data_IF_386844038331
#
_entry.id   IF_386844038331
#
_cell.length_a   1.000
_cell.length_b   1.000
_cell.length_c   1.000
_cell.angle_alpha   90.00
_cell.angle_beta   90.00
_cell.angle_gamma   90.00
#
_symmetry.space_group_name_H-M   'P 1'
#
loop_
_entity.id
_entity.type
_entity.pdbx_description
1 polymer ?
#
# COMPACT_ATOMS: atom_id res chain seq x y z
N UNK A 1 26.20 30.50 17.41
CA UNK A 1 25.38 29.23 18.10
C UNK A 1 26.24 28.76 19.14
N UNK A 2 26.52 28.35 20.18
CA UNK A 2 26.99 27.52 20.38
C UNK A 2 26.30 25.82 20.29
N UNK A 3 26.74 24.95 19.54
CA UNK A 3 26.48 23.74 19.31
C UNK A 3 26.32 22.66 20.42
N UNK A 4 24.97 22.66 20.76
CA UNK A 4 24.74 21.41 21.53
C UNK A 4 25.93 20.61 21.30
N UNK A 5 27.29 19.97 21.92
CA UNK A 5 27.74 18.84 21.84
C UNK A 5 27.63 18.02 22.47
N UNK A 6 27.00 16.64 21.94
CA UNK A 6 26.71 15.60 22.60
C UNK A 6 28.01 14.62 23.67
N UNK A 7 28.26 14.73 25.04
CA UNK A 7 29.03 13.80 25.52
C UNK A 7 28.99 12.56 24.98
N UNK A 8 30.32 12.00 25.71
CA UNK A 8 30.40 10.85 25.54
C UNK A 8 31.68 9.68 26.93
N UNK A 9 31.16 8.29 26.93
CA UNK A 9 31.92 7.25 27.68
C UNK A 9 33.34 7.65 27.10
N UNK A 10 34.71 7.73 27.65
CA UNK A 10 35.81 7.38 27.16
C UNK A 10 35.69 5.48 26.72
N UNK A 11 35.64 5.02 27.57
CA UNK A 11 35.30 3.23 26.81
C UNK A 11 33.72 2.87 26.20
N UNK A 12 33.60 3.63 25.97
CA UNK A 12 32.47 3.34 24.45
C UNK A 12 33.23 2.85 23.39
N UNK A 13 33.26 1.72 22.94
CA UNK A 13 33.74 1.03 21.72
C UNK A 13 32.37 1.11 20.28
N UNK A 14 31.34 1.49 20.62
CA UNK A 14 30.46 2.24 19.40
C UNK A 14 31.37 3.28 18.80
N UNK A 15 31.72 4.01 19.23
CA UNK A 15 32.71 5.41 18.31
C UNK A 15 34.13 5.09 18.47
N UNK A 16 34.69 3.83 18.36
CA UNK A 16 35.99 3.54 17.89
C UNK A 16 36.21 2.74 16.87
N UNK A 17 35.50 3.07 15.65
CA UNK A 17 35.39 2.30 14.53
C UNK A 17 37.08 2.81 13.78
N UNK A 18 37.64 2.01 12.88
CA UNK A 18 38.26 2.48 11.79
C UNK A 18 37.47 3.66 10.84
N UNK A 19 38.11 4.69 10.50
CA UNK A 19 37.61 4.93 9.10
C UNK A 19 38.10 4.55 7.89
N UNK A 20 36.99 4.83 7.51
CA UNK A 20 36.72 4.04 5.79
C UNK A 20 36.13 5.16 5.20
N UNK A 21 36.74 5.00 3.85
CA UNK A 21 35.65 5.95 2.40
C UNK A 21 34.03 5.72 2.70
N UNK A 22 33.22 6.32 2.18
CA UNK A 22 32.07 6.04 1.55
C UNK A 22 31.91 5.07 0.42
N UNK A 23 31.38 4.00 0.49
CA UNK A 23 31.37 3.11 -0.93
C UNK A 23 29.97 3.89 -1.66
N UNK A 24 29.30 4.61 -0.91
CA UNK A 24 27.76 5.40 -1.52
C UNK A 24 27.81 6.92 -1.54
N UNK A 25 28.59 7.59 -2.36
CA UNK A 25 28.64 9.30 -2.16
C UNK A 25 27.68 9.68 -2.36
N UNK A 26 27.40 10.88 -1.42
CA UNK A 26 26.27 12.08 -1.74
C UNK A 26 25.80 11.82 -3.31
N UNK A 27 26.61 12.30 -4.01
CA UNK A 27 26.47 12.76 -5.86
C UNK A 27 25.59 11.41 -6.11
N UNK A 28 26.19 10.18 -5.99
CA UNK A 28 26.12 8.82 -6.51
C UNK A 28 24.80 8.69 -5.92
N UNK A 29 24.48 8.52 -4.35
CA UNK A 29 22.97 8.83 -4.05
C UNK A 29 21.79 9.55 -4.54
N UNK A 30 22.06 10.56 -4.75
CA UNK A 30 21.34 11.10 -5.84
C UNK A 30 20.91 10.70 -6.94
N UNK A 31 21.78 10.67 -7.82
CA UNK A 31 22.06 9.78 -9.39
C UNK A 31 21.29 8.91 -8.94
N UNK A 32 21.42 7.65 -8.15
CA UNK A 32 20.89 6.36 -7.97
C UNK A 32 19.11 6.11 -7.16
N UNK A 33 18.95 7.85 -6.64
CA UNK A 33 18.00 7.44 -5.71
C UNK A 33 16.59 8.80 -6.07
N UNK A 34 17.28 9.48 -6.66
CA UNK A 34 16.60 10.59 -7.34
C UNK A 34 16.34 10.39 -8.91
N UNK A 35 17.75 10.88 -9.68
CA UNK A 35 17.30 10.97 -10.87
C UNK A 35 16.92 9.33 -11.50
N UNK A 36 17.79 8.39 -11.29
CA UNK A 36 17.15 7.26 -11.86
C UNK A 36 15.75 6.88 -12.00
N UNK A 37 14.76 7.04 -10.27
CA UNK A 37 13.99 6.96 -10.44
C UNK A 37 12.75 7.86 -11.01
N UNK A 38 13.05 9.65 -11.03
CA UNK A 38 12.48 10.10 -11.74
C UNK A 38 12.74 9.31 -13.40
N UNK A 39 13.73 9.23 -13.81
CA UNK A 39 13.76 8.59 -15.15
C UNK A 39 13.48 7.68 -15.79
N UNK A 40 12.84 6.56 -14.56
CA UNK A 40 12.01 5.45 -14.59
C UNK A 40 10.93 5.87 -14.63
N UNK A 41 10.11 6.47 -13.96
CA UNK A 41 9.00 6.93 -13.85
C UNK A 41 8.79 7.58 -15.13
N UNK A 42 9.43 8.36 -15.97
CA UNK A 42 9.06 8.94 -17.68
C UNK A 42 9.49 8.06 -18.25
N UNK A 43 9.85 6.89 -18.64
CA UNK A 43 9.70 5.76 -19.26
C UNK A 43 8.43 4.62 -19.23
N UNK A 44 8.47 5.04 -17.95
CA UNK A 44 7.23 4.18 -17.59
C UNK A 44 6.14 4.55 -18.54
N UNK A 45 5.40 6.09 -18.41
CA UNK A 45 4.61 6.66 -18.92
C UNK A 45 4.57 6.78 -20.25
N UNK A 46 5.66 6.94 -20.54
CA UNK A 46 6.15 6.60 -22.14
C UNK A 46 6.21 5.81 -22.99
N UNK A 47 6.39 5.20 -22.27
CA UNK A 47 6.19 3.55 -22.91
C UNK A 47 4.21 3.23 -22.67
N UNK A 48 3.63 3.56 -22.01
CA UNK A 48 2.03 3.79 -21.93
C UNK A 48 1.30 5.10 -23.02
N UNK A 49 1.98 6.00 -23.31
CA UNK A 49 1.83 6.96 -24.06
C UNK A 49 2.00 6.13 -25.76
N UNK A 50 3.19 5.18 -26.27
CA UNK A 50 3.18 4.74 -27.10
C UNK A 50 2.50 3.63 -27.58
N UNK A 51 1.75 2.84 -26.28
CA UNK A 51 0.51 2.19 -26.28
C UNK A 51 -0.68 2.75 -26.77
N UNK A 52 -0.81 3.42 -26.05
CA UNK A 52 -2.27 4.22 -25.92
C UNK A 52 -2.24 5.78 -26.45
N UNK A 53 -1.95 6.46 -27.44
CA UNK A 53 -1.81 7.56 -27.85
C UNK A 53 -2.79 8.78 -27.09
N UNK A 54 -2.34 8.99 -26.24
CA UNK A 54 -3.48 9.83 -25.10
C UNK A 54 -2.36 11.10 -24.56
N UNK A 55 -2.09 12.16 -24.88
CA UNK A 55 -1.36 12.90 -24.54
C UNK A 55 -1.07 13.53 -23.41
N UNK A 56 -2.78 14.15 -23.22
CA UNK A 56 -3.68 14.95 -22.22
C UNK A 56 -3.47 13.89 -20.65
N UNK A 57 -3.54 12.47 -21.13
CA UNK A 57 -3.86 11.41 -19.78
C UNK A 57 -1.81 11.63 -19.87
N UNK A 58 -1.37 10.83 -20.47
CA UNK A 58 0.08 11.02 -20.56
C UNK A 58 0.97 12.08 -19.64
N UNK A 59 0.54 13.82 -20.08
CA UNK A 59 1.25 14.84 -19.60
C UNK A 59 0.22 14.68 -18.03
N UNK A 60 -0.70 14.50 -17.76
CA UNK A 60 -1.15 14.29 -16.46
C UNK A 60 -1.08 13.32 -15.02
N UNK A 61 -0.93 12.30 -15.87
CA UNK A 61 0.12 11.37 -14.86
C UNK A 61 1.30 11.21 -14.63
N UNK A 62 2.22 11.92 -15.94
CA UNK A 62 3.42 12.10 -15.53
C UNK A 62 3.61 13.23 -14.54
N UNK A 63 2.90 14.02 -14.56
CA UNK A 63 3.21 15.58 -13.69
C UNK A 63 2.36 15.07 -12.52
N UNK A 64 1.84 13.90 -12.53
CA UNK A 64 1.47 13.70 -11.33
C UNK A 64 2.32 13.04 -10.41
N UNK A 65 3.04 11.80 -11.07
CA UNK A 65 3.79 10.81 -10.68
C UNK A 65 4.84 11.32 -9.85
N UNK A 66 5.67 11.86 -11.05
CA UNK A 66 6.80 12.88 -11.10
C UNK A 66 6.78 13.83 -9.57
N UNK A 67 5.56 14.78 -9.28
CA UNK A 67 5.15 15.20 -7.90
C UNK A 67 5.08 14.84 -6.61
N UNK A 68 4.24 13.64 -6.81
CA UNK A 68 3.93 13.04 -5.75
C UNK A 68 5.46 12.55 -5.28
N UNK A 69 6.49 11.72 -6.29
CA UNK A 69 7.73 11.42 -5.99
C UNK A 69 8.63 12.48 -5.55
N UNK A 70 8.46 13.16 -5.99
CA UNK A 70 9.30 14.97 -5.46
C UNK A 70 8.76 15.24 -3.95
N UNK A 71 7.83 15.62 -4.38
CA UNK A 71 7.09 15.89 -2.96
C UNK A 71 7.41 14.83 -1.75
N UNK A 72 7.34 13.52 -1.57
CA UNK A 72 7.77 12.46 -0.71
C UNK A 72 9.25 12.79 -0.20
N UNK A 73 10.27 12.74 -1.82
CA UNK A 73 12.03 12.54 -1.56
C UNK A 73 12.33 13.84 -0.77
N UNK A 74 11.88 15.31 -1.37
CA UNK A 74 11.92 16.03 -0.41
C UNK A 74 11.24 16.36 1.25
N UNK A 75 10.38 15.81 1.48
CA UNK A 75 9.77 15.52 3.02
C UNK A 75 11.11 14.16 3.81
N UNK A 76 10.75 13.85 3.06
CA UNK A 76 12.01 12.59 3.49
C UNK A 76 13.02 13.33 3.76
N UNK A 77 13.62 13.93 2.96
CA UNK A 77 14.83 14.24 2.85
C UNK A 77 14.93 15.46 4.06
N UNK A 78 14.23 16.61 3.97
CA UNK A 78 13.69 17.77 5.17
C UNK A 78 14.19 17.18 6.92
N UNK A 79 13.20 15.94 6.54
CA UNK A 79 12.63 15.37 7.80
C UNK A 79 13.79 14.55 8.35
N UNK A 80 14.39 13.70 7.38
CA UNK A 80 16.04 13.16 7.97
C UNK A 80 16.97 14.70 8.35
N UNK A 81 16.86 15.43 7.63
CA UNK A 81 18.33 16.79 8.26
C UNK A 81 17.69 17.39 9.19
N UNK A 82 16.68 17.32 9.65
CA UNK A 82 16.00 17.88 11.03
C UNK A 82 16.17 17.21 11.74
N UNK A 83 15.75 15.95 12.21
CA UNK A 83 16.19 14.66 12.91
C UNK A 83 17.80 14.43 13.01
N UNK A 84 18.65 15.03 12.04
CA UNK A 84 20.19 14.31 12.59
C UNK A 84 20.66 15.99 13.28
N UNK A 85 20.05 16.73 12.83
CA UNK A 85 20.32 18.15 13.53
C UNK A 85 19.69 18.37 14.88
N UNK A 86 18.46 17.70 15.06
CA UNK A 86 17.72 17.68 16.83
C UNK A 86 18.96 16.60 17.34
N UNK A 87 19.15 15.31 17.15
CA UNK A 87 19.51 14.22 17.45
C UNK A 87 20.90 14.36 17.86
N UNK A 88 21.54 14.57 16.89
CA UNK A 88 22.99 15.04 17.09
C UNK A 88 24.01 14.10 17.47
N UNK A 89 23.69 12.69 17.44
CA UNK A 89 24.41 11.64 17.67
C UNK A 89 26.15 11.46 16.74
N UNK A 90 26.82 10.87 17.96
CA UNK A 90 28.45 10.64 16.97
C UNK A 90 28.50 9.68 16.21
N UNK A 91 29.33 9.72 15.08
CA UNK A 91 29.64 8.49 14.64
C UNK A 91 30.26 7.28 14.94
N UNK A 92 29.99 6.32 13.98
CA UNK A 92 31.27 5.24 14.68
C UNK A 92 32.54 4.97 14.33
N UNK A 93 33.36 6.43 13.59
CA UNK A 93 34.48 6.44 13.10
C UNK A 93 35.03 7.63 14.05
N UNK A 94 34.22 8.40 14.77
CA UNK A 94 34.49 9.86 15.46
C UNK A 94 35.60 9.76 16.22
N UNK A 95 36.16 8.98 17.08
CA UNK A 95 37.62 8.67 17.54
C UNK A 95 38.33 8.67 16.85
N UNK A 96 38.44 7.86 15.88
CA UNK A 96 40.06 8.17 15.02
C UNK A 96 40.03 9.80 14.06
N UNK A 97 38.54 9.83 13.63
CA UNK A 97 38.81 11.61 12.72
C UNK A 97 38.64 12.61 13.65
N UNK A 98 38.00 12.47 15.18
CA UNK A 98 38.51 14.17 16.09
C UNK A 98 39.69 13.63 16.33
N UNK A 99 39.89 12.48 16.98
CA UNK A 99 41.19 12.63 18.05
C UNK A 99 40.61 13.13 19.45
N UNK A 100 39.55 13.32 19.87
CA UNK A 100 39.41 13.93 21.36
C UNK A 100 40.41 13.83 22.30
N UNK A 101 40.67 15.56 22.95
CA UNK A 101 40.99 15.73 23.86
C UNK A 101 40.49 16.88 24.82
N UNK A 102 40.69 16.08 26.27
CA UNK A 102 40.36 16.50 27.22
C UNK A 102 40.86 17.59 28.06
N UNK A 103 39.95 19.01 28.55
CA UNK A 103 40.54 20.13 28.72
C UNK A 103 41.65 19.97 29.91
N UNK A 104 42.03 19.07 30.35
CA UNK A 104 43.16 18.56 31.65
C UNK A 104 44.43 18.58 30.44
N UNK A 105 44.46 17.98 29.23
CA UNK A 105 45.68 17.68 28.71
C UNK A 105 45.33 15.94 28.61
N UNK A 106 44.72 15.48 29.40
CA UNK A 106 45.03 13.80 29.16
C UNK A 106 43.71 13.15 28.16
N UNK A 107 43.94 12.48 27.55
CA UNK A 107 43.17 11.13 26.94
C UNK A 107 42.28 10.45 27.38
N UNK A 108 41.48 9.51 26.36
CA UNK A 108 40.73 8.97 26.48
C UNK A 108 41.40 7.34 26.75
N UNK A 109 42.69 7.26 26.18
CA UNK A 109 43.37 5.89 26.32
C UNK A 109 44.23 5.67 27.77
N UNK A 110 44.20 6.85 28.60
CA UNK A 110 44.52 6.54 30.04
C UNK A 110 43.75 5.56 30.65
N UNK A 111 44.02 4.95 31.35
CA UNK A 111 43.26 3.35 31.95
C UNK A 111 42.24 4.58 32.96
N UNK A 112 42.78 5.26 33.65
CA UNK A 112 42.15 6.11 34.68
C UNK A 112 40.86 6.86 34.03
N UNK A 113 40.64 7.02 32.61
CA UNK A 113 39.82 7.69 32.06
C UNK A 113 38.65 7.24 31.48
N UNK A 114 38.73 5.61 31.57
CA UNK A 114 38.15 4.66 31.02
C UNK A 114 36.48 4.32 31.24
N UNK A 115 35.93 4.72 32.17
CA UNK A 115 34.44 4.95 33.13
C UNK A 115 34.10 6.43 32.64
N UNK A 116 34.74 7.21 32.37
CA UNK A 116 35.07 8.77 32.72
C UNK A 116 33.92 9.05 31.12
N UNK A 117 32.63 9.70 31.60
CA UNK A 117 31.82 10.97 30.98
C UNK A 117 32.13 11.33 30.55
N UNK A 118 32.85 12.33 29.55
CA UNK A 118 33.10 13.61 28.71
C UNK A 118 32.35 14.03 27.79
N UNK A 119 31.98 15.54 28.42
CA UNK A 119 30.92 16.83 27.80
C UNK A 119 31.68 17.42 26.88
N UNK A 120 32.99 18.27 27.44
CA UNK A 120 33.80 19.17 26.85
C UNK A 120 35.35 18.52 26.68
N UNK A 121 35.23 18.70 25.15
CA UNK A 121 36.40 18.34 24.74
C UNK A 121 36.73 19.13 23.16
N UNK A 122 38.15 18.65 22.40
CA UNK A 122 38.29 19.85 21.92
C UNK A 122 39.03 18.45 20.88
N UNK A 123 38.58 18.63 19.38
CA UNK A 123 39.46 17.69 18.17
C UNK A 123 40.94 18.20 17.89
N UNK A 124 41.96 17.25 18.42
CA UNK A 124 43.29 17.82 17.92
C UNK A 124 43.69 17.23 16.20
N UNK A 125 42.90 17.18 15.62
CA UNK A 125 43.00 16.88 14.35
C UNK A 125 42.36 17.91 13.56
N UNK A 126 44.20 18.72 13.24
CA UNK A 126 43.55 19.93 12.39
C UNK A 126 44.01 19.40 10.54
N UNK A 127 43.34 18.45 10.41
CA UNK A 127 43.78 17.96 8.94
C UNK A 127 41.84 17.94 8.60
N UNK A 128 41.17 18.15 9.36
CA UNK A 128 39.47 18.25 9.90
C UNK A 128 39.08 19.54 9.00
N UNK A 129 38.12 19.94 7.90
CA UNK A 129 37.32 20.71 7.77
C UNK A 129 36.34 21.00 8.56
N UNK A 130 35.90 22.38 8.89
CA UNK A 130 34.62 23.00 9.33
C UNK A 130 33.28 21.71 9.12
N UNK A 131 33.29 21.47 8.04
CA UNK A 131 32.14 20.76 7.39
C UNK A 131 32.07 19.02 7.83
N UNK A 132 33.44 18.56 7.63
CA UNK A 132 34.23 17.41 8.07
C UNK A 132 33.83 16.96 9.84
N UNK A 133 34.08 18.08 10.34
CA UNK A 133 34.15 17.83 11.54
C UNK A 133 32.46 18.42 12.37
N UNK A 134 31.42 19.03 11.56
CA UNK A 134 30.05 18.79 11.68
C UNK A 134 29.32 17.10 11.35
N UNK A 135 30.09 16.56 10.76
CA UNK A 135 29.46 15.37 9.81
C UNK A 135 29.74 14.14 10.48
N UNK A 136 30.81 14.16 11.87
CA UNK A 136 30.92 13.56 12.59
C UNK A 136 30.30 13.73 13.98
N UNK A 137 28.47 14.41 14.07
CA UNK A 137 28.18 15.18 15.29
C UNK A 137 26.61 14.46 14.60
N UNK A 138 26.60 13.68 13.14
CA UNK A 138 25.02 13.93 12.57
C UNK A 138 25.24 12.43 12.50
N UNK A 139 24.94 11.04 12.98
CA UNK A 139 24.78 10.16 12.70
C UNK A 139 23.75 9.69 12.38
N UNK A 140 22.15 10.09 13.22
CA UNK A 140 21.04 9.30 13.66
C UNK A 140 20.12 10.56 12.79
N UNK A 141 19.21 10.24 12.33
CA UNK A 141 19.07 8.74 11.53
C UNK A 141 19.74 8.93 10.16
N UNK A 142 19.80 7.82 9.29
CA UNK A 142 20.84 7.69 8.08
C UNK A 142 19.87 8.14 7.10
N UNK A 143 20.14 9.06 6.61
CA UNK A 143 19.92 9.70 5.08
C UNK A 143 19.74 8.43 3.98
N UNK A 144 21.01 8.13 3.94
CA UNK A 144 20.90 7.05 2.28
C UNK A 144 20.23 6.15 3.11
N UNK A 145 19.58 5.62 4.01
CA UNK A 145 18.59 4.26 4.91
C UNK A 145 16.89 4.91 4.00
N UNK A 146 17.56 6.14 4.58
CA UNK A 146 15.26 7.08 4.78
C UNK A 146 15.35 7.20 2.88
N UNK A 147 16.28 7.33 2.06
CA UNK A 147 16.25 8.49 0.82
C UNK A 147 15.91 7.41 -0.19
N UNK A 148 16.87 5.95 0.12
CA UNK A 148 16.55 4.94 -0.72
C UNK A 148 15.44 3.41 -0.47
N UNK A 149 15.57 3.63 0.56
CA UNK A 149 14.12 2.89 1.31
C UNK A 149 12.94 3.75 0.53
N UNK A 150 12.27 5.02 0.48
CA UNK A 150 11.67 5.81 0.23
C UNK A 150 11.65 5.88 -1.16
N UNK A 151 12.63 5.90 -1.95
CA UNK A 151 12.20 5.68 -3.99
C UNK A 151 12.06 4.95 -4.11
N UNK A 152 12.94 3.32 -3.71
CA UNK A 152 12.64 2.31 -4.22
C UNK A 152 11.38 1.38 -4.08
N UNK A 153 10.93 2.14 -2.71
CA UNK A 153 9.41 1.35 -2.27
C UNK A 153 8.22 2.56 -3.18
N UNK A 154 8.28 3.61 -3.46
CA UNK A 154 7.88 4.05 -4.09
C UNK A 154 7.45 3.38 -5.59
N UNK A 155 8.68 3.17 -6.12
CA UNK A 155 9.14 2.60 -7.65
C UNK A 155 8.10 1.30 -7.36
N UNK A 156 8.34 0.36 -6.34
CA UNK A 156 7.77 -0.66 -6.59
C UNK A 156 6.35 -0.71 -6.57
N UNK A 157 5.47 0.00 -5.74
CA UNK A 157 4.53 0.65 -5.20
C UNK A 157 3.61 1.09 -6.71
N UNK A 158 4.18 1.86 -7.44
CA UNK A 158 3.87 2.54 -8.62
C UNK A 158 3.86 1.65 -9.69
N UNK A 159 4.77 0.88 -9.68
CA UNK A 159 4.75 -0.58 -10.51
C UNK A 159 4.09 -1.61 -10.53
N UNK A 160 3.84 -1.74 -9.06
CA UNK A 160 2.72 -2.71 -9.02
C UNK A 160 1.25 -2.31 -9.56
N UNK A 161 0.39 -0.74 -9.51
CA UNK A 161 -0.31 -0.23 -9.42
C UNK A 161 -0.94 -0.28 -10.88
N UNK A 162 0.46 -0.19 -11.95
CA UNK A 162 0.13 0.08 -13.09
C UNK A 162 0.28 -1.30 -14.25
N UNK A 163 1.14 -2.50 -13.69
CA UNK A 163 1.06 -3.68 -14.81
C UNK A 163 0.15 -4.55 -13.76
N UNK A 164 -0.40 -4.25 -13.04
CA UNK A 164 -1.74 -5.36 -11.64
C UNK A 164 -2.51 -6.39 -12.94
N UNK A 165 -2.80 -5.40 -14.44
CA UNK A 165 -3.22 -6.15 -15.14
C UNK A 165 -2.62 -7.03 -16.20
N UNK A 166 -1.27 -6.57 -16.38
CA UNK A 166 -0.45 -7.74 -17.34
C UNK A 166 -0.63 -9.10 -17.05
N UNK A 167 -0.49 -9.53 -18.18
CA UNK A 167 -0.20 -11.43 -18.29
C UNK A 167 0.81 -11.53 -19.27
N UNK A 168 1.39 -12.98 -18.18
CA UNK A 168 2.78 -13.89 -19.16
C UNK A 168 3.98 -12.77 -18.70
N UNK A 169 4.90 -12.64 -19.53
CA UNK A 169 6.33 -12.11 -19.03
C UNK A 169 5.73 -10.63 -17.93
N UNK A 170 4.89 -9.80 -18.40
CA UNK A 170 4.64 -8.67 -17.11
C UNK A 170 4.64 -8.59 -15.83
N UNK A 171 3.92 -10.05 -15.62
CA UNK A 171 3.92 -10.70 -14.32
C UNK A 171 5.37 -11.25 -13.26
N UNK A 172 6.02 -11.32 -14.27
CA UNK A 172 6.82 -11.87 -13.67
C UNK A 172 8.25 -10.65 -13.68
N UNK A 173 8.17 -9.71 -14.48
CA UNK A 173 9.40 -8.70 -14.83
C UNK A 173 8.90 -7.91 -13.50
N UNK A 174 7.53 -7.75 -12.98
CA UNK A 174 7.04 -6.55 -11.74
C UNK A 174 8.18 -7.04 -11.02
N UNK A 175 7.61 -8.28 -10.37
CA UNK A 175 8.26 -8.96 -8.98
C UNK A 175 9.59 -9.15 -9.41
N UNK A 176 10.35 -9.20 -10.33
CA UNK A 176 11.83 -9.13 -10.33
C UNK A 176 12.05 -7.60 -10.09
N UNK A 177 11.97 -6.84 -10.44
CA UNK A 177 11.94 -5.09 -10.62
C UNK A 177 11.86 -4.80 -9.06
N UNK A 178 10.75 -5.18 -8.90
CA UNK A 178 10.26 -4.98 -7.32
C UNK A 178 11.29 -5.72 -5.95
N UNK A 179 12.07 -6.84 -6.47
CA UNK A 179 13.14 -7.46 -5.77
C UNK A 179 14.53 -6.26 -5.85
N UNK A 180 14.58 -6.36 -6.72
CA UNK A 180 15.55 -5.59 -7.48
C UNK A 180 15.59 -3.87 -6.85
N UNK A 181 14.46 -3.47 -6.46
CA UNK A 181 14.31 -1.63 -6.22
C UNK A 181 14.74 -2.26 -4.22
N UNK A 182 14.10 -3.39 -4.19
CA UNK A 182 14.42 -3.53 -2.40
C UNK A 182 16.02 -4.07 -1.84
N UNK A 183 16.32 -4.90 -2.84
CA UNK A 183 17.66 -5.43 -2.74
C UNK A 183 18.64 -4.17 -3.29
N UNK A 184 18.36 -3.05 -3.77
CA UNK A 184 19.30 -2.11 -4.04
C UNK A 184 18.88 -0.60 -2.72
N UNK A 185 17.69 -0.49 -2.22
CA UNK A 185 17.64 -0.05 -1.18
C UNK A 185 18.16 -0.84 0.19
N UNK A 186 18.34 -2.16 0.15
CA UNK A 186 19.01 -2.62 0.92
C UNK A 186 21.02 -2.13 1.04
N UNK A 187 21.01 -2.97 -0.01
CA UNK A 187 22.85 -2.35 -0.58
C UNK A 187 22.95 -1.30 0.32
N UNK A 188 22.16 -0.37 -0.08
CA UNK A 188 22.83 0.97 -0.01
C UNK A 188 23.03 1.31 1.69
N UNK A 189 21.67 1.27 2.24
CA UNK A 189 21.49 0.86 4.08
C UNK A 189 22.58 0.31 4.48
N UNK A 190 23.18 -1.27 3.74
CA UNK A 190 23.94 -2.04 4.42
C UNK A 190 25.51 -1.55 4.72
N UNK A 191 25.52 -0.98 3.63
CA UNK A 191 27.03 -0.20 2.97
C UNK A 191 26.91 0.98 3.93
N UNK A 192 26.30 1.77 4.56
CA UNK A 192 26.71 2.72 5.95
C UNK A 192 26.79 1.68 7.18
N UNK A 193 26.42 0.70 7.28
CA UNK A 193 27.09 -0.13 8.23
C UNK A 193 28.33 -0.40 7.91
N UNK A 194 28.74 -1.28 7.28
CA UNK A 194 30.02 -1.76 6.71
C UNK A 194 30.97 -0.55 6.64
N UNK A 195 30.59 0.35 6.41
CA UNK A 195 31.65 1.56 5.93
C UNK A 195 32.03 2.41 7.62
N UNK A 196 31.27 1.69 8.27
CA UNK A 196 31.51 2.50 9.60
C UNK A 196 30.82 3.90 9.69
N UNK A 197 30.22 4.04 8.86
CA UNK A 197 28.97 5.77 8.94
C UNK A 197 28.32 6.03 9.67
N UNK A 198 27.21 4.14 10.11
CA UNK A 198 26.26 4.98 10.62
C UNK A 198 25.69 3.30 11.91
N UNK A 199 25.20 3.64 13.15
CA UNK A 199 24.81 2.56 13.84
C UNK A 199 24.08 1.60 13.11
N UNK A 200 23.80 0.41 13.45
CA UNK A 200 22.66 -0.29 12.93
C UNK A 200 21.21 0.41 12.99
N UNK A 201 21.46 1.21 14.31
CA UNK A 201 20.10 1.95 14.63
C UNK A 201 19.56 2.61 13.92
N UNK A 202 20.69 3.45 13.40
CA UNK A 202 20.64 4.75 12.73
C UNK A 202 19.66 4.15 11.48
N UNK A 203 20.49 3.20 11.03
CA UNK A 203 19.97 2.67 9.50
C UNK A 203 18.49 2.17 9.53
N UNK A 204 18.15 1.34 11.08
CA UNK A 204 17.14 1.33 10.94
C UNK A 204 16.02 2.34 11.02
N UNK A 205 16.20 2.90 11.23
CA UNK A 205 15.15 4.22 11.98
C UNK A 205 15.41 4.86 10.40
N UNK A 206 16.62 5.01 9.75
CA UNK A 206 16.25 5.87 8.36
C UNK A 206 15.31 4.86 7.87
N UNK A 207 15.92 3.42 7.38
CA UNK A 207 14.44 2.55 6.47
C UNK A 207 12.91 2.53 6.76
N UNK A 208 12.88 2.86 8.44
CA UNK A 208 11.07 2.68 9.02
C UNK A 208 10.60 4.45 8.30
N UNK A 209 11.69 5.65 8.94
CA UNK A 209 11.09 6.56 8.21
C UNK A 209 11.32 6.80 6.56
N UNK A 210 12.00 6.28 5.76
CA UNK A 210 11.35 5.99 4.05
C UNK A 210 10.45 5.34 3.89
N UNK A 211 10.05 3.94 4.39
CA UNK A 211 8.78 3.04 4.29
C UNK A 211 7.71 3.89 4.77
N UNK A 212 7.64 4.71 6.04
CA UNK A 212 6.52 5.42 6.39
C UNK A 212 5.66 6.12 5.37
N UNK A 213 6.93 6.83 4.70
CA UNK A 213 6.89 8.30 3.98
C UNK A 213 6.65 7.92 2.09
N UNK A 214 7.28 6.37 1.45
CA UNK A 214 6.59 5.99 0.64
C UNK A 214 5.10 5.50 0.97
N UNK A 215 4.74 4.81 1.34
CA UNK A 215 3.41 4.14 2.02
C UNK A 215 2.54 5.61 1.71
N UNK A 216 2.80 6.38 2.92
CA UNK A 216 2.38 7.78 2.92
C UNK A 216 1.75 8.65 1.56
N UNK A 217 2.53 8.58 0.73
CA UNK A 217 2.77 8.76 -1.31
C UNK A 217 1.65 8.10 -1.34
N UNK A 218 2.24 6.75 -1.63
CA UNK A 218 2.15 5.51 -2.12
C UNK A 218 0.24 5.79 -1.88
N UNK A 219 -0.16 6.00 -0.94
CA UNK A 219 -1.46 6.05 -0.38
C UNK A 219 -2.38 7.37 -1.62
N UNK A 220 -1.69 8.42 -1.29
CA UNK A 220 -2.20 9.40 -2.05
C UNK A 220 -2.35 8.95 -3.43
N UNK A 221 -1.08 8.09 -4.27
CA UNK A 221 -0.98 7.96 -5.31
C UNK A 221 -1.86 6.72 -5.73
N UNK A 222 -2.16 5.90 -4.97
CA UNK A 222 -2.72 4.39 -5.31
C UNK A 222 -4.70 5.22 -5.18
N UNK A 223 -5.24 5.91 -4.87
CA UNK A 223 -6.29 6.43 -4.55
C UNK A 223 -6.43 7.25 -5.35
N UNK A 224 -5.80 7.69 -6.04
CA UNK A 224 -5.13 8.69 -7.42
C UNK A 224 -5.34 7.73 -8.82
N UNK A 225 -4.75 6.59 -8.64
CA UNK A 225 -4.94 5.53 -9.96
C UNK A 225 -6.37 4.67 -9.71
N UNK A 226 -6.73 4.81 -9.00
CA UNK A 226 -8.11 3.98 -8.69
C UNK A 226 -9.19 5.14 -9.16
N UNK A 227 -9.31 6.22 -8.88
CA UNK A 227 -10.28 7.03 -8.75
C UNK A 227 -10.56 7.39 -10.16
N UNK A 228 -9.73 7.71 -10.58
CA UNK A 228 -9.73 7.55 -12.60
C UNK A 228 -9.37 6.41 -13.46
N UNK A 229 -9.59 4.89 -12.83
CA UNK A 229 -10.04 3.72 -13.72
C UNK A 229 -11.48 3.67 -13.98
N UNK A 230 -12.35 4.03 -12.73
CA UNK A 230 -13.94 4.19 -12.60
C UNK A 230 -14.33 5.51 -13.32
N UNK A 231 -13.56 7.03 -13.43
CA UNK A 231 -13.87 7.60 -14.46
C UNK A 231 -13.87 7.33 -15.83
N UNK A 232 -13.39 6.73 -16.29
CA UNK A 232 -12.85 6.00 -17.72
C UNK A 232 -13.84 5.08 -17.86
N UNK A 233 -14.54 4.96 -16.87
CA UNK A 233 -15.56 3.85 -17.22
C UNK A 233 -17.31 4.09 -17.41
N UNK A 234 -17.35 5.15 -16.43
CA UNK A 234 -18.35 6.23 -16.39
C UNK A 234 -18.48 6.89 -18.20
N UNK A 235 -17.14 7.07 -18.54
CA UNK A 235 -17.13 8.05 -20.12
C UNK A 235 -17.26 6.94 -21.14
N UNK A 236 -17.42 6.12 -21.06
CA UNK A 236 -17.88 4.92 -22.21
C UNK A 236 -18.96 4.52 -22.06
N UNK A 237 -20.16 5.23 -21.29
CA UNK A 237 -21.55 5.00 -21.38
C UNK A 237 -22.37 6.07 -21.96
N UNK A 238 -22.14 5.54 -23.67
CA UNK A 238 -22.92 6.77 -24.51
C UNK A 238 -24.44 7.22 -24.59
N UNK A 239 -25.11 8.17 -24.40
CA UNK A 239 -26.13 8.42 -24.11
C UNK A 239 -27.57 7.59 -24.98
N UNK A 240 -26.95 7.02 -26.15
CA UNK A 240 -27.56 5.98 -26.57
C UNK A 240 -28.11 4.83 -26.29
N UNK A 241 -28.07 4.76 -24.89
CA UNK A 241 -28.56 3.03 -24.18
C UNK A 241 -29.38 3.67 -23.95
N UNK A 242 -30.34 4.63 -23.36
CA UNK A 242 -31.61 4.95 -22.67
C UNK A 242 -32.72 5.17 -23.46
N UNK A 243 -32.78 5.26 -25.03
CA UNK A 243 -33.46 5.22 -26.01
C UNK A 243 -34.33 4.10 -26.23
N UNK A 244 -32.91 2.95 -26.75
CA UNK A 244 -32.90 1.68 -27.07
C UNK A 244 -34.08 0.86 -25.91
N UNK A 245 -33.46 0.62 -24.76
CA UNK A 245 -34.31 0.43 -23.54
C UNK A 245 -35.66 0.79 -23.27
N UNK A 246 -36.02 1.83 -23.71
CA UNK A 246 -37.18 2.40 -23.67
C UNK A 246 -38.64 1.93 -24.61
N UNK A 247 -37.78 2.14 -26.14
CA UNK A 247 -38.05 1.47 -26.93
C UNK A 247 -38.42 -0.55 -26.68
N UNK A 248 -37.62 -1.10 -26.32
CA UNK A 248 -37.77 -2.54 -26.41
C UNK A 248 -39.29 -2.66 -25.52
N UNK A 249 -39.00 -1.76 -24.35
CA UNK A 249 -39.90 -1.87 -23.05
C UNK A 249 -41.50 -1.59 -24.14
N UNK A 250 -41.76 -0.57 -24.36
CA UNK A 250 -43.05 -0.08 -24.79
C UNK A 250 -43.29 -1.09 -26.07
N UNK A 251 -42.32 -1.90 -26.63
CA UNK A 251 -42.90 -2.84 -27.67
C UNK A 251 -43.25 -3.89 -26.95
N UNK A 252 -42.55 -4.71 -25.91
CA UNK A 252 -43.21 -5.38 -24.93
C UNK A 252 -44.64 -5.24 -24.18
N UNK A 253 -44.95 -3.87 -23.70
CA UNK A 253 -46.05 -3.64 -23.60
C UNK A 253 -47.41 -3.78 -24.64
N UNK A 254 -47.06 -3.38 -26.03
CA UNK A 254 -47.79 -3.04 -26.54
C UNK A 254 -48.16 -4.91 -27.53
N UNK A 255 -46.93 -5.69 -26.88
CA UNK A 255 -47.02 -7.12 -27.56
C UNK A 255 -48.12 -7.71 -26.83
N UNK A 256 -48.08 -7.30 -25.36
CA UNK A 256 -48.61 -8.02 -24.38
C UNK A 256 -50.67 -7.84 -24.39
N UNK A 257 -50.40 -6.21 -24.72
CA UNK A 257 -52.07 -5.61 -24.79
C UNK A 257 -52.44 -6.40 -26.09
N UNK A 258 -52.03 -6.35 -27.14
CA UNK A 258 -52.55 -7.30 -28.49
C UNK A 258 -53.08 -8.31 -27.83
N UNK A 259 -52.00 -9.58 -27.45
CA UNK A 259 -52.23 -11.11 -27.03
C UNK A 259 -53.52 -10.75 -25.80
N UNK A 260 -53.75 -10.22 -24.92
CA UNK A 260 -55.18 -9.47 -24.19
C UNK A 260 -56.18 -9.54 -24.86
N UNK A 261 -55.93 -8.71 -25.88
CA UNK A 261 -57.64 -8.49 -26.44
C UNK A 261 -57.60 -9.40 -27.94
N UNK A 262 -56.45 -10.06 -28.24
CA UNK A 262 -57.16 -11.48 -29.06
C UNK A 262 -57.84 -12.62 -28.32
N UNK A 263 -57.11 -12.76 -27.07
CA UNK A 263 -57.51 -13.51 -26.40
C UNK A 263 -59.19 -13.02 -25.81
N UNK A 264 -59.22 -12.29 -25.19
CA UNK A 264 -60.59 -11.29 -24.93
C UNK A 264 -62.14 -11.27 -26.14
N UNK A 265 -61.02 -11.25 -27.72
CA UNK A 265 -62.16 -11.43 -28.87
C UNK A 265 -62.60 -12.77 -29.11
N UNK A 266 -61.43 -14.07 -28.52
CA UNK A 266 -61.60 -15.44 -28.78
C UNK A 266 -62.78 -16.22 -28.28
N UNK A 267 -62.59 -15.75 -26.25
CA UNK A 267 -63.78 -15.81 -25.34
C UNK A 267 -64.62 -15.29 -25.41
N UNK A 268 -65.13 -13.82 -25.98
CA UNK A 268 -66.33 -13.49 -26.52
C UNK A 268 -66.79 -14.27 -27.67
N UNK A 269 -66.27 -14.58 -28.92
CA UNK A 269 -66.88 -15.35 -30.06
C UNK A 269 -67.37 -16.44 -29.53
N UNK A 270 -66.17 -17.45 -28.66
CA UNK A 270 -66.96 -18.74 -28.02
C UNK A 270 -67.98 -18.74 -27.39
N UNK A 271 -68.25 -17.30 -26.40
CA UNK A 271 -69.72 -17.49 -25.66
C UNK A 271 -70.75 -17.23 -26.68
N UNK A 272 -71.09 -17.20 -27.92
CA UNK A 272 -71.71 -17.00 -28.33
C UNK A 272 -72.43 -18.15 -29.11
N UNK A 273 -72.19 -19.55 -28.67
CA UNK A 273 -72.31 -20.76 -29.44
C UNK A 273 -72.59 -21.44 -28.21
N UNK A 274 -73.17 -21.23 -27.06
CA UNK A 274 -74.32 -22.42 -26.37
C UNK A 274 -75.10 -21.82 -25.69
N UNK A 275 -76.67 -22.29 -25.81
CA UNK A 275 -77.74 -22.29 -24.68
C UNK A 275 -79.09 -21.60 -25.49
N UNK A 276 -79.89 -22.24 -26.37
CA UNK A 276 -81.32 -22.26 -26.42
C UNK A 276 -81.47 -23.18 -24.80
N UNK A 277 -82.37 -22.38 -24.06
CA UNK A 277 -83.02 -22.62 -22.94
C UNK A 277 -82.93 -23.52 -21.83
N UNK A 278 -83.15 -23.21 -20.28
CA UNK A 278 -84.29 -22.87 -19.73
C UNK A 278 -84.21 -22.99 -17.96
N UNK A 279 -84.39 -21.83 -17.26
CA UNK A 279 -84.95 -22.46 -15.92
C UNK A 279 -84.16 -22.64 -15.15
N UNK A 280 -83.29 -21.66 -13.97
CA UNK A 280 -83.35 -21.57 -12.32
C UNK A 280 -83.65 -22.52 -11.61
N UNK A 281 -82.62 -22.82 -10.74
CA UNK A 281 -82.68 -22.72 -9.20
C UNK A 281 -81.36 -22.50 -8.65
N UNK A 282 -81.40 -21.25 -7.90
CA UNK A 282 -80.79 -20.78 -6.60
C UNK A 282 -79.39 -21.73 -5.74
N UNK A 283 -78.12 -21.87 -5.20
CA UNK A 283 -77.96 -21.61 -3.94
C UNK A 283 -76.50 -20.82 -3.84
N UNK A 284 -76.72 -19.76 -3.05
CA UNK A 284 -75.22 -19.12 -2.72
C UNK A 284 -74.34 -19.63 -1.59
N UNK A 285 -73.64 -18.71 -1.68
CA UNK A 285 -71.90 -19.11 -1.19
C UNK A 285 -71.59 -19.08 0.17
N UNK A 286 -70.32 -19.41 0.94
CA UNK A 286 -69.62 -18.79 2.17
C UNK A 286 -68.36 -18.95 1.61
N UNK A 287 -67.30 -18.16 1.74
CA UNK A 287 -66.91 -16.82 2.14
C UNK A 287 -65.66 -17.10 3.12
N UNK A 288 -64.97 -16.90 2.95
CA UNK A 288 -63.62 -16.72 4.08
C UNK A 288 -62.64 -17.48 4.74
N UNK A 289 -61.15 -17.58 4.99
CA UNK A 289 -60.50 -16.00 5.17
C UNK A 289 -59.29 -16.01 5.38
N UNK A 290 -58.13 -15.32 5.53
CA UNK A 290 -56.61 -15.20 5.41
C UNK A 290 -56.07 -15.46 6.86
N UNK A 291 -55.31 -16.10 7.12
CA UNK A 291 -54.32 -16.03 7.99
C UNK A 291 -53.13 -16.76 7.90
N UNK A 292 -51.76 -16.80 8.39
CA UNK A 292 -49.97 -17.09 8.40
C UNK A 292 -50.34 -17.85 9.34
N UNK A 293 -49.24 -19.25 9.17
CA UNK A 293 -48.29 -19.79 10.07
C UNK A 293 -47.37 -20.71 9.06
N UNK A 294 -45.68 -20.26 9.43
CA UNK A 294 -45.00 -21.36 9.15
C UNK A 294 -44.52 -22.85 8.77
N UNK A 295 -43.88 -23.26 8.05
CA UNK A 295 -42.89 -24.14 8.38
C UNK A 295 -41.63 -24.15 7.26
N UNK A 296 -40.46 -24.23 7.73
CA UNK A 296 -38.92 -24.26 6.88
C UNK A 296 -38.84 -25.78 6.33
N UNK A 297 -38.05 -25.55 5.24
CA UNK A 297 -37.26 -26.85 5.27
C UNK A 297 -35.67 -26.43 5.37
N UNK A 298 -34.61 -27.46 6.21
CA UNK A 298 -33.35 -27.12 6.42
C UNK A 298 -32.26 -27.40 5.14
N UNK A 299 -31.41 -26.44 5.10
CA UNK A 299 -30.26 -26.64 4.11
C UNK A 299 -28.99 -27.81 4.89
N UNK A 300 -28.26 -28.35 4.30
CA UNK A 300 -27.35 -29.27 4.27
C UNK A 300 -26.07 -28.92 5.39
N UNK A 301 -25.65 -30.22 6.13
CA UNK A 301 -24.60 -29.84 7.24
C UNK A 301 -23.03 -29.47 7.09
N UNK A 302 -22.68 -29.08 6.24
CA UNK A 302 -21.25 -28.85 6.03
C UNK A 302 -20.83 -27.61 6.39
N UNK A 303 -21.55 -26.33 6.23
CA UNK A 303 -20.70 -25.04 7.07
C UNK A 303 -20.97 -24.93 8.03
N UNK A 304 -21.34 -25.41 9.22
CA UNK A 304 -21.31 -25.45 10.51
C UNK A 304 -19.89 -25.69 11.26
N UNK A 305 -19.44 -27.07 10.43
CA UNK A 305 -18.37 -27.85 11.03
C UNK A 305 -16.84 -26.78 10.90
N UNK A 306 -17.12 -25.87 9.58
CA UNK A 306 -15.69 -25.36 8.99
C UNK A 306 -15.80 -24.16 9.80
N UNK A 307 -16.72 -23.31 10.34
CA UNK A 307 -16.74 -22.15 11.05
C UNK A 307 -16.63 -22.82 12.71
N UNK A 308 -16.50 -24.10 13.00
CA UNK A 308 -16.36 -24.13 14.52
C UNK A 308 -14.72 -25.47 14.31
N UNK A 309 -13.86 -25.67 13.51
CA UNK A 309 -12.44 -25.78 13.36
C UNK A 309 -12.19 -24.10 12.65
N UNK A 310 -12.35 -23.17 12.01
CA UNK A 310 -11.75 -22.03 12.21
C UNK A 310 -11.49 -21.27 13.71
N UNK A 311 -12.61 -21.31 14.86
CA UNK A 311 -12.79 -20.45 15.92
C UNK A 311 -12.01 -21.35 16.77
N UNK A 312 -11.70 -23.12 16.72
CA UNK A 312 -10.84 -23.38 17.54
C UNK A 312 -9.38 -22.94 17.31
N UNK A 313 -8.83 -23.32 16.14
CA UNK A 313 -7.70 -23.34 15.34
C UNK A 313 -6.94 -21.39 16.09
N UNK A 314 -8.01 -20.35 16.10
CA UNK A 314 -8.10 -19.16 16.46
C UNK A 314 -7.40 -19.09 18.11
N UNK A 315 -8.64 -19.94 18.49
CA UNK A 315 -8.33 -19.61 20.27
C UNK A 315 -7.13 -20.43 20.62
N UNK A 316 -6.42 -21.40 20.07
CA UNK A 316 -5.14 -22.20 20.09
C UNK A 316 -3.86 -21.45 19.82
N UNK A 317 -4.14 -20.65 18.61
CA UNK A 317 -3.12 -19.24 18.40
C UNK A 317 -3.07 -18.30 19.70
N UNK A 318 -4.06 -18.02 20.19
CA UNK A 318 -4.26 -16.71 21.06
C UNK A 318 -3.55 -17.48 22.27
N UNK A 319 -3.74 -18.76 22.65
CA UNK A 319 -3.08 -19.54 23.96
C UNK A 319 -1.31 -19.96 23.37
N UNK A 320 -1.14 -19.89 22.78
CA UNK A 320 0.46 -20.14 22.27
C UNK A 320 1.37 -19.16 22.45
N UNK A 321 0.58 -17.79 22.27
CA UNK A 321 0.98 -16.39 22.40
C UNK A 321 1.31 -15.51 23.49
N UNK A 322 0.95 -16.28 24.89
CA UNK A 322 1.28 -15.70 26.00
C UNK A 322 2.16 -16.92 26.76
N UNK A 323 3.13 -17.73 26.40
CA UNK A 323 4.40 -18.27 26.89
C UNK A 323 5.34 -18.30 26.39
N UNK A 324 6.48 -17.00 26.08
CA UNK A 324 7.16 -16.64 26.16
C UNK A 324 7.77 -15.37 27.13
N UNK A 325 8.80 -15.04 27.65
CA UNK A 325 9.16 -13.77 28.55
C UNK A 325 9.82 -12.73 28.19
N UNK A 326 9.74 -12.03 27.77
CA UNK A 326 10.86 -10.79 28.16
C UNK A 326 11.74 -10.46 26.86
N UNK A 327 10.78 -9.10 26.43
CA UNK A 327 12.10 -8.60 25.53
C UNK A 327 11.18 -6.96 25.79
N UNK A 328 11.36 -5.58 26.28
CA UNK A 328 10.91 -4.24 26.93
C UNK A 328 10.84 -4.02 25.06
N UNK A 329 9.88 -4.04 24.17
CA UNK A 329 9.90 -3.09 22.96
C UNK A 329 8.80 -2.74 22.36
N UNK A 330 8.13 -1.46 23.19
CA UNK A 330 6.91 -0.23 22.92
C UNK A 330 7.24 0.40 21.79
N UNK A 331 8.17 0.61 21.12
CA UNK A 331 8.08 1.05 20.02
C UNK A 331 7.96 0.63 18.64
N UNK A 332 9.08 -0.26 18.73
CA UNK A 332 9.00 -1.79 17.45
C UNK A 332 8.41 -2.25 16.69
N UNK A 333 7.24 -2.43 18.29
CA UNK A 333 6.14 -3.61 17.92
C UNK A 333 5.11 -2.70 17.19
N UNK A 334 4.63 -1.41 17.90
CA UNK A 334 3.89 -0.41 17.45
C UNK A 334 3.71 0.11 16.05
N UNK A 335 5.06 0.09 15.68
CA UNK A 335 5.33 0.61 14.27
C UNK A 335 5.05 -0.80 13.34
N UNK A 336 5.50 -2.08 13.75
CA UNK A 336 5.59 -3.00 12.82
C UNK A 336 3.91 -3.54 12.91
N UNK A 337 3.44 -3.42 13.81
CA UNK A 337 1.25 -3.49 13.87
C UNK A 337 1.12 -2.10 13.87
N UNK A 338 1.32 -0.70 12.82
CA UNK A 338 0.92 0.12 12.41
C UNK A 338 1.21 -0.39 10.94
N UNK A 339 2.27 -1.32 10.45
CA UNK A 339 2.74 -1.93 9.46
C UNK A 339 1.94 -2.99 8.86
N UNK A 340 1.93 -4.07 9.40
CA UNK A 340 0.91 -5.12 9.82
C UNK A 340 -0.39 -4.94 9.65
N UNK A 341 -1.53 -3.79 10.35
CA UNK A 341 -2.74 -2.84 10.36
C UNK A 341 -2.77 -2.80 8.93
N UNK A 342 -1.74 -1.86 8.22
CA UNK A 342 -1.81 -1.03 7.60
C UNK A 342 -1.91 -2.62 6.09
N UNK A 343 -1.11 -3.39 6.22
CA UNK A 343 -1.25 -4.50 5.67
C UNK A 343 -2.54 -5.27 5.06
N UNK A 344 -2.87 -5.60 6.59
CA UNK A 344 -4.54 -6.11 6.35
C UNK A 344 -5.51 -5.77 6.26
N UNK A 345 -5.61 -4.15 5.78
CA UNK A 345 -6.51 -3.01 5.54
C UNK A 345 -6.38 -3.29 4.09
N UNK A 346 -5.37 -3.69 3.34
CA UNK A 346 -4.96 -3.56 2.15
C UNK A 346 -5.38 -4.95 1.19
N UNK A 347 -5.08 -5.84 2.39
CA UNK A 347 -5.43 -7.31 2.30
C UNK A 347 -7.45 -7.42 2.45
N UNK A 348 -7.56 -7.36 3.15
CA UNK A 348 -9.39 -7.22 3.22
C UNK A 348 -9.63 -6.26 2.40
N UNK A 349 -9.24 -4.87 1.66
CA UNK A 349 -9.95 -4.27 0.97
C UNK A 349 -9.65 -4.82 -0.70
N UNK A 350 -8.64 -6.03 -0.73
CA UNK A 350 -8.57 -7.16 -2.00
C UNK A 350 -9.28 -7.83 -1.97
N UNK A 351 -9.63 -8.43 -0.77
CA UNK A 351 -10.46 -9.52 -0.66
C UNK A 351 -11.96 -9.50 -1.01
N UNK A 352 -12.54 -8.05 -0.51
CA UNK A 352 -13.78 -7.50 -0.56
C UNK A 352 -14.12 -7.32 -2.14
N UNK A 353 -13.10 -6.60 -2.98
CA UNK A 353 -13.01 -6.38 -4.21
C UNK A 353 -13.16 -7.54 -5.26
N UNK A 354 -12.42 -8.66 -4.33
CA UNK A 354 -12.63 -10.22 -5.07
C UNK A 354 -13.50 -11.13 -5.23
N UNK A 355 -14.23 -10.93 -3.66
CA UNK A 355 -15.73 -11.33 -3.66
C UNK A 355 -16.98 -10.74 -4.35
N UNK A 356 -16.45 -9.22 -4.32
CA UNK A 356 -17.56 -8.82 -5.88
C UNK A 356 -17.07 -8.89 -6.87
N UNK A 357 -16.32 -9.46 -7.40
CA UNK A 357 -15.30 -9.53 -8.86
C UNK A 357 -16.08 -10.96 -8.96
N UNK A 358 -16.16 -11.32 -7.86
CA UNK A 358 -16.62 -13.44 -8.17
C UNK A 358 -17.77 -13.58 -8.46
N UNK A 359 -18.85 -12.35 -7.52
CA UNK A 359 -20.50 -12.43 -7.76
C UNK A 359 -21.17 -11.79 -8.59
N UNK A 360 -20.16 -10.86 -9.53
CA UNK A 360 -20.71 -10.49 -10.77
C UNK A 360 -20.64 -11.77 -11.60
N UNK A 361 -19.01 -12.23 -12.03
CA UNK A 361 -18.86 -13.42 -12.40
C UNK A 361 -20.13 -14.59 -12.81
N UNK A 362 -20.45 -14.64 -11.32
CA UNK A 362 -21.46 -16.19 -10.83
C UNK A 362 -23.01 -15.75 -11.74
N UNK A 363 -23.48 -13.84 -11.40
CA UNK A 363 -24.46 -13.69 -12.20
C UNK A 363 -24.39 -13.28 -13.25
N UNK A 364 -23.20 -13.35 -14.25
CA UNK A 364 -23.09 -13.39 -15.90
C UNK A 364 -22.81 -14.56 -16.30
N UNK A 365 -22.63 -15.68 -15.56
CA UNK A 365 -22.53 -16.94 -16.01
C UNK A 365 -24.17 -17.86 -16.04
N UNK A 366 -25.25 -17.25 -14.81
CA UNK A 366 -27.21 -17.83 -14.82
C UNK A 366 -27.50 -16.70 -16.09
N UNK A 367 -27.11 -15.55 -16.30
CA UNK A 367 -27.51 -15.19 -17.37
C UNK A 367 -27.93 -15.90 -18.78
N UNK A 368 -26.59 -16.43 -19.03
CA UNK A 368 -25.98 -17.18 -20.49
C UNK A 368 -26.80 -18.31 -20.15
N UNK A 369 -27.15 -19.49 -19.37
CA UNK A 369 -27.57 -20.43 -19.48
C UNK A 369 -29.28 -20.27 -19.20
N UNK A 370 -29.98 -19.11 -19.07
CA UNK A 370 -31.29 -18.74 -19.31
C UNK A 370 -31.77 -18.18 -20.65
N UNK A 371 -30.48 -17.90 -21.63
CA UNK A 371 -30.61 -17.17 -23.18
C UNK A 371 -30.60 -18.69 -23.72
N UNK A 372 -30.09 -19.87 -23.28
CA UNK A 372 -29.90 -21.45 -24.39
C UNK A 372 -31.07 -22.33 -24.46
N UNK A 373 -32.30 -21.91 -24.32
CA UNK A 373 -33.07 -23.01 -23.83
C UNK A 373 -34.65 -22.15 -24.43
N UNK A 374 -34.82 -21.61 -25.32
CA UNK A 374 -36.13 -21.47 -26.01
C UNK A 374 -35.90 -22.19 -27.79
#
# INVERSE_FOLDING_TARGET
>A
MLTYQRGFFCGDLSIRYPYHECTITVPMLLVCMLLLPMLFLGVVEIMRLCHNFRLRQYLRNTSLSLGCFSFGFIATYLSTELAKNVVRRLRPHFYMACRPQLNDGSTCDDPKNRNLFVEQYYCSNRNLSARQLRELYVSFPSAHSSLSFYAMLFLAFYLHAIWRGGRGVNRVLRHLLQFLFLSLAWFISLSRVADYWHHWSDVMAGAVMGIIYATLTAIYVGRFLSYYTSSSASSAISPHHHHHQQQQQQHHINKQSCLHQTSNKLKASLKHHQHVGSSTVSFQPSQQQQHTLSHEPTPPPQQQQQQQLKQQLYSDQISAASTLPGLSTTSTAAALDAVASLATTVTEEELVTLTSAREHLIASNESIWKSGTS
#
